data_IF_218943399609
#
_entry.id   IF_218943399609
#
_cell.length_a   1.000
_cell.length_b   1.000
_cell.length_c   1.000
_cell.angle_alpha   90.00
_cell.angle_beta   90.00
_cell.angle_gamma   90.00
#
_symmetry.space_group_name_H-M   'P 1'
#
loop_
_entity.id
_entity.type
_entity.pdbx_description
1 polymer ?
#
# COMPACT_ATOMS: atom_id res chain seq x y z
N UNK A 1 -78.80 2.41 -2.05
CA UNK A 1 -78.88 0.73 -1.73
C UNK A 1 -77.98 0.35 -2.03
N UNK A 2 -76.70 0.09 -1.24
CA UNK A 2 -76.68 -1.44 -0.62
C UNK A 2 -75.55 -2.08 -1.56
N UNK A 3 -74.27 -1.90 -1.59
CA UNK A 3 -73.83 -3.17 -1.07
C UNK A 3 -72.91 -4.28 -1.84
N UNK A 4 -72.08 -4.80 -1.46
CA UNK A 4 -71.37 -5.08 -0.55
C UNK A 4 -69.69 -5.12 -0.58
N UNK A 5 -69.02 -4.75 0.10
CA UNK A 5 -67.54 -5.71 0.34
C UNK A 5 -67.13 -7.02 1.00
N UNK A 6 -65.84 -7.61 0.71
CA UNK A 6 -65.74 -9.05 1.36
C UNK A 6 -64.33 -8.71 0.55
N UNK A 7 -63.00 -8.82 0.73
CA UNK A 7 -62.70 -9.40 2.05
C UNK A 7 -61.50 -10.54 1.48
N UNK A 8 -60.56 -10.52 1.71
CA UNK A 8 -59.12 -10.35 2.70
C UNK A 8 -58.35 -11.87 3.12
N UNK A 9 -57.33 -11.95 2.60
CA UNK A 9 -56.00 -12.50 2.39
C UNK A 9 -55.14 -12.52 3.01
N UNK A 10 -54.72 -12.26 3.96
CA UNK A 10 -53.10 -12.29 4.51
C UNK A 10 -52.64 -13.39 4.20
N UNK A 11 -51.06 -13.03 3.63
CA UNK A 11 -50.25 -14.29 3.75
C UNK A 11 -48.56 -13.30 3.88
N UNK A 12 -48.11 -12.99 5.25
CA UNK A 12 -47.09 -12.65 5.72
C UNK A 12 -45.87 -13.99 5.18
N UNK A 13 -44.96 -12.84 4.45
CA UNK A 13 -43.58 -14.32 4.53
C UNK A 13 -42.63 -12.54 4.83
N UNK A 14 -41.78 -12.83 5.90
CA UNK A 14 -40.21 -12.62 5.91
C UNK A 14 -39.53 -13.36 5.00
N UNK A 15 -39.18 -12.18 4.14
CA UNK A 15 -37.70 -12.06 3.13
C UNK A 15 -36.51 -11.74 4.25
N UNK A 16 -35.62 -12.26 4.87
CA UNK A 16 -34.38 -12.05 5.73
C UNK A 16 -33.83 -10.75 4.77
N UNK A 17 -32.97 -9.94 5.20
CA UNK A 17 -31.81 -9.22 4.83
C UNK A 17 -30.92 -10.22 4.35
N UNK A 18 -29.92 -10.09 3.20
CA UNK A 18 -28.61 -10.96 2.97
C UNK A 18 -27.98 -10.63 4.31
N UNK A 19 -27.11 -11.13 4.97
CA UNK A 19 -26.20 -11.28 5.67
C UNK A 19 -25.02 -10.72 4.69
N UNK A 20 -24.48 -9.52 5.19
CA UNK A 20 -23.22 -8.89 4.71
C UNK A 20 -22.42 -10.02 5.32
N UNK A 21 -21.73 -10.41 3.93
CA UNK A 21 -20.10 -11.38 4.05
C UNK A 21 -19.59 -10.34 3.40
N UNK A 22 -18.54 -10.59 4.67
CA UNK A 22 -16.72 -9.56 3.93
C UNK A 22 -16.28 -9.83 2.76
N UNK A 23 -16.15 -9.24 1.86
CA UNK A 23 -15.38 -9.70 0.60
C UNK A 23 -13.94 -9.23 0.58
N UNK A 24 -13.87 -9.91 2.00
CA UNK A 24 -11.66 -10.34 1.79
C UNK A 24 -11.40 -11.82 1.87
N UNK A 25 -10.44 -11.82 0.92
CA UNK A 25 -9.61 -13.13 0.58
C UNK A 25 -10.03 -14.01 0.14
N UNK A 26 -11.39 -13.99 -1.03
CA UNK A 26 -10.81 -15.29 -2.29
C UNK A 26 -10.04 -15.60 -2.97
N UNK A 27 -9.17 -14.30 -3.69
CA UNK A 27 -8.28 -14.56 -4.54
C UNK A 27 -7.09 -15.56 -4.18
N UNK A 28 -6.51 -15.26 -2.41
CA UNK A 28 -5.24 -15.61 -1.97
C UNK A 28 -4.95 -17.15 -1.36
N UNK A 29 -6.74 -17.37 -1.60
CA UNK A 29 -6.74 -19.33 -1.68
C UNK A 29 -6.67 -19.81 -2.35
N UNK A 30 -6.80 -19.74 -3.79
CA UNK A 30 -6.92 -20.65 -5.01
C UNK A 30 -5.30 -20.87 -5.58
N UNK A 31 -4.36 -20.18 -4.92
CA UNK A 31 -2.91 -20.16 -5.83
C UNK A 31 -2.02 -21.14 -4.76
N UNK A 32 -2.50 -21.69 -3.34
CA UNK A 32 -1.62 -22.27 -2.91
C UNK A 32 -1.89 -23.88 -3.56
N UNK A 33 -2.22 -24.31 -4.54
CA UNK A 33 -1.87 -25.65 -4.63
C UNK A 33 -1.54 -25.72 -5.84
N UNK A 34 -0.24 -24.64 -6.06
CA UNK A 34 -0.07 -25.45 -7.63
C UNK A 34 1.58 -25.44 -7.52
N UNK A 35 2.31 -25.26 -6.48
CA UNK A 35 3.81 -25.54 -6.33
C UNK A 35 4.36 -26.97 -5.95
N UNK A 36 4.14 -27.69 -7.20
CA UNK A 36 5.43 -29.11 -6.47
C UNK A 36 6.03 -29.37 -7.85
N UNK A 37 6.99 -28.72 -7.94
CA UNK A 37 7.79 -29.46 -8.79
C UNK A 37 9.87 -28.67 -8.56
N UNK A 38 10.57 -29.81 -9.17
CA UNK A 38 11.64 -29.96 -7.82
C UNK A 38 13.08 -28.86 -8.96
N UNK A 39 14.13 -28.55 -8.22
CA UNK A 39 15.14 -28.63 -8.91
C UNK A 39 15.93 -28.20 -8.05
N UNK A 40 16.81 -29.60 -7.61
CA UNK A 40 18.02 -29.92 -6.39
C UNK A 40 18.89 -29.21 -6.71
N UNK A 41 19.40 -28.15 -6.05
CA UNK A 41 21.04 -28.36 -5.05
C UNK A 41 21.51 -27.97 -3.88
N UNK A 42 22.12 -29.29 -3.22
CA UNK A 42 22.67 -29.99 -2.08
C UNK A 42 24.09 -29.86 -1.80
N UNK A 43 24.72 -28.80 -0.66
CA UNK A 43 25.56 -29.02 0.19
C UNK A 43 24.95 -28.16 1.09
N UNK A 44 24.97 -28.41 2.68
CA UNK A 44 25.91 -29.32 3.12
C UNK A 44 26.19 -29.65 5.18
N UNK A 45 24.99 -30.32 5.48
CA UNK A 45 25.19 -30.64 6.92
C UNK A 45 26.51 -30.21 7.44
N UNK A 46 26.39 -29.51 8.97
CA UNK A 46 27.16 -29.79 10.17
C UNK A 46 26.21 -29.50 11.44
N UNK A 47 25.75 -30.35 12.28
CA UNK A 47 25.35 -30.22 13.63
C UNK A 47 26.34 -29.93 14.97
N UNK A 48 25.93 -29.85 15.95
CA UNK A 48 26.56 -29.54 17.16
C UNK A 48 26.66 -29.04 18.38
N UNK A 49 26.40 -29.40 19.76
CA UNK A 49 24.94 -29.01 20.40
C UNK A 49 25.17 -28.07 21.41
N UNK A 50 24.41 -27.81 21.93
CA UNK A 50 24.00 -27.65 23.73
C UNK A 50 24.03 -26.70 24.52
N UNK A 51 22.88 -26.62 25.70
CA UNK A 51 22.97 -25.54 26.80
C UNK A 51 23.10 -24.13 26.74
N UNK A 52 21.89 -23.25 27.23
CA UNK A 52 21.11 -23.73 28.20
C UNK A 52 21.02 -22.19 29.37
N UNK A 53 20.20 -21.65 29.84
CA UNK A 53 19.91 -20.60 30.52
C UNK A 53 19.17 -19.48 30.45
N UNK A 54 17.92 -20.13 31.25
CA UNK A 54 16.96 -18.38 31.17
C UNK A 54 17.75 -16.99 31.93
N UNK A 55 17.00 -16.35 31.46
CA UNK A 55 16.91 -14.65 32.48
C UNK A 55 15.73 -14.29 32.16
N UNK A 56 15.05 -14.42 33.19
CA UNK A 56 13.70 -13.17 33.40
C UNK A 56 14.68 -11.96 33.33
N UNK A 57 14.66 -10.70 32.37
CA UNK A 57 14.84 -9.75 33.08
C UNK A 57 14.76 -8.24 32.27
N UNK A 58 13.58 -7.44 32.47
CA UNK A 58 13.31 -5.92 32.21
C UNK A 58 12.80 -5.27 30.67
N UNK A 59 11.93 -4.97 30.60
CA UNK A 59 11.72 -4.23 29.54
C UNK A 59 12.96 -2.72 29.47
N UNK A 60 13.27 -2.44 28.63
CA UNK A 60 13.83 -1.29 28.40
C UNK A 60 13.53 -0.90 27.33
N UNK A 61 13.95 0.42 26.96
CA UNK A 61 12.96 1.28 25.39
C UNK A 61 13.65 0.35 24.38
N UNK A 62 13.65 0.32 23.25
CA UNK A 62 13.64 -0.42 22.20
C UNK A 62 14.95 0.23 21.59
N UNK A 63 16.26 -0.88 21.45
CA UNK A 63 17.63 -0.38 21.00
C UNK A 63 17.54 -0.42 19.53
N UNK A 64 17.40 1.35 19.44
CA UNK A 64 17.30 2.06 18.66
C UNK A 64 18.82 2.12 17.53
N UNK A 65 18.40 1.29 16.45
CA UNK A 65 19.56 1.46 15.17
C UNK A 65 19.73 3.31 15.06
N UNK A 66 20.88 3.66 15.18
CA UNK A 66 21.28 4.89 14.87
C UNK A 66 20.26 5.55 13.38
N UNK A 67 19.13 6.57 13.32
CA UNK A 67 18.51 7.16 12.43
C UNK A 67 19.61 6.54 10.74
N UNK A 68 18.63 6.01 10.39
CA UNK A 68 19.32 5.55 9.34
C UNK A 68 19.11 6.81 8.23
N UNK A 69 19.79 6.97 6.69
CA UNK A 69 19.91 7.94 5.96
C UNK A 69 17.90 8.20 5.14
N UNK A 70 17.23 8.51 5.25
CA UNK A 70 15.81 8.50 5.36
C UNK A 70 15.58 8.55 3.96
N UNK A 71 14.41 7.68 3.60
CA UNK A 71 14.08 6.89 2.23
C UNK A 71 12.69 6.38 2.20
N UNK A 72 12.06 7.17 1.19
CA UNK A 72 10.77 7.29 0.84
C UNK A 72 10.20 5.51 -0.13
N UNK A 73 8.93 5.19 0.53
CA UNK A 73 8.14 4.32 -0.63
C UNK A 73 7.28 4.90 -1.08
N UNK A 74 6.87 4.71 -2.42
CA UNK A 74 5.02 5.29 -2.44
C UNK A 74 4.57 4.39 -3.41
N UNK A 75 3.64 4.03 -3.30
CA UNK A 75 2.14 3.64 -4.42
C UNK A 75 2.28 3.98 -5.68
N UNK A 76 1.55 3.46 -6.54
CA UNK A 76 1.07 3.71 -7.75
C UNK A 76 -0.47 4.10 -7.75
N UNK A 77 -1.31 3.10 -7.52
CA UNK A 77 -2.85 3.24 -7.47
C UNK A 77 -3.30 3.73 -6.22
N UNK A 78 -3.94 4.69 -6.68
CA UNK A 78 -4.91 6.10 -5.33
C UNK A 78 -3.66 6.56 -5.00
N UNK A 79 -2.67 7.11 -4.97
CA UNK A 79 -1.55 7.26 -4.24
C UNK A 79 -1.02 8.40 -5.56
N UNK A 80 -0.60 7.73 -6.81
CA UNK A 80 0.14 9.04 -7.15
C UNK A 80 -0.84 8.86 -8.79
N UNK A 81 -1.33 7.86 -9.20
CA UNK A 81 -2.69 7.74 -10.20
C UNK A 81 -4.06 7.58 -9.58
N UNK A 82 -4.69 8.44 -10.55
CA UNK A 82 -6.32 8.76 -9.57
C UNK A 82 -6.82 7.02 -9.40
N UNK A 83 -7.37 6.09 -9.36
CA UNK A 83 -8.12 5.15 -9.48
C UNK A 83 -9.55 5.38 -10.44
N UNK A 84 -9.99 4.86 -11.44
CA UNK A 84 -10.77 5.01 -12.27
C UNK A 84 -12.37 4.75 -11.64
N UNK A 85 -13.12 5.64 -11.96
CA UNK A 85 -14.40 5.36 -11.58
C UNK A 85 -15.03 4.33 -12.14
N UNK A 86 -15.64 3.04 -11.67
CA UNK A 86 -16.62 2.07 -12.22
C UNK A 86 -15.82 0.38 -12.59
N UNK A 87 -14.77 0.60 -12.18
CA UNK A 87 -14.12 -0.54 -12.60
C UNK A 87 -14.13 -1.11 -11.36
N UNK A 88 -14.63 -2.30 -11.36
CA UNK A 88 -14.19 -3.42 -9.93
C UNK A 88 -12.71 -4.25 -10.28
N UNK A 89 -12.41 -3.95 -11.72
CA UNK A 89 -11.17 -5.10 -12.08
C UNK A 89 -10.43 -4.20 -11.92
N UNK A 90 -9.10 -4.77 -11.80
CA UNK A 90 -8.16 -4.90 -10.27
C UNK A 90 -7.01 -3.76 -11.22
N UNK A 91 -7.16 -2.86 -12.10
CA UNK A 91 -6.42 -1.60 -12.58
C UNK A 91 -7.26 -0.68 -12.52
N UNK A 92 -6.59 -0.16 -12.06
CA UNK A 92 -6.71 1.93 -11.75
C UNK A 92 -6.45 2.19 -13.10
N UNK A 93 -6.57 1.98 -14.13
CA UNK A 93 -6.55 2.55 -15.42
C UNK A 93 -8.10 2.15 -16.37
N UNK A 94 -8.36 2.69 -16.50
CA UNK A 94 -9.62 2.60 -17.49
C UNK A 94 -9.87 2.65 -19.13
N UNK A 95 -10.80 2.78 -19.84
CA UNK A 95 -10.54 2.42 -20.91
C UNK A 95 -9.81 3.61 -21.90
N UNK A 96 -9.38 4.77 -21.00
CA UNK A 96 -8.50 5.79 -21.85
C UNK A 96 -7.13 5.62 -20.58
N UNK A 97 -6.34 4.51 -20.16
CA UNK A 97 -5.29 4.75 -19.31
C UNK A 97 -4.17 5.94 -19.63
N UNK A 98 -4.09 6.36 -20.72
CA UNK A 98 -2.90 7.52 -21.03
C UNK A 98 -3.85 8.77 -20.10
N UNK A 99 -5.22 8.90 -20.21
CA UNK A 99 -5.58 10.03 -20.22
C UNK A 99 -6.30 10.37 -18.38
N UNK A 100 -5.93 8.99 -17.46
CA UNK A 100 -6.31 9.14 -16.42
C UNK A 100 -5.60 9.66 -15.36
N UNK A 101 -5.68 10.92 -14.69
CA UNK A 101 -5.19 11.90 -14.17
C UNK A 101 -4.66 11.06 -13.01
N UNK A 102 -3.42 12.55 -12.34
CA UNK A 102 -2.45 11.93 -11.52
C UNK A 102 -3.53 12.60 -10.50
N UNK A 103 -3.30 11.83 -9.31
CA UNK A 103 -3.84 12.85 -7.78
C UNK A 103 -3.43 14.02 -7.95
N UNK A 104 -4.20 14.64 -7.45
CA UNK A 104 -3.93 15.99 -7.45
C UNK A 104 -2.91 16.70 -6.32
N UNK A 105 -1.69 17.55 -6.67
CA UNK A 105 -0.75 17.53 -6.09
C UNK A 105 0.74 16.57 -5.85
N UNK A 106 0.41 15.35 -6.19
CA UNK A 106 1.40 14.14 -5.82
C UNK A 106 2.38 14.59 -6.67
N UNK A 107 2.70 15.33 -7.64
CA UNK A 107 3.71 15.41 -8.24
C UNK A 107 5.09 16.23 -7.89
N UNK A 108 3.98 17.04 -7.85
CA UNK A 108 4.43 18.73 -7.24
C UNK A 108 5.04 18.22 -5.61
N UNK A 109 4.47 17.34 -4.61
CA UNK A 109 4.86 16.99 -2.84
C UNK A 109 5.61 15.93 -3.61
N UNK A 110 6.10 15.01 -4.06
CA UNK A 110 7.03 14.09 -4.38
C UNK A 110 8.34 14.79 -5.00
N UNK A 111 8.19 15.66 -6.04
CA UNK A 111 9.31 16.72 -6.25
C UNK A 111 10.72 17.10 -5.17
N UNK A 112 9.45 17.76 -4.62
CA UNK A 112 9.64 18.68 -2.96
C UNK A 112 10.16 17.29 -2.00
N UNK A 113 9.60 16.33 -1.61
CA UNK A 113 10.28 15.39 -0.89
C UNK A 113 11.57 14.79 -1.45
N UNK A 114 11.70 14.62 -2.58
CA UNK A 114 12.75 13.81 -3.36
C UNK A 114 14.35 15.01 -3.27
N UNK A 115 13.74 16.29 -3.78
CA UNK A 115 15.04 17.13 -4.11
C UNK A 115 15.37 17.87 -2.23
N UNK A 116 14.20 17.70 -1.62
CA UNK A 116 14.69 18.14 -0.04
C UNK A 116 15.21 16.85 1.18
N UNK A 117 14.19 16.26 2.04
CA UNK A 117 13.99 15.57 3.36
C UNK A 117 15.06 14.17 2.78
N UNK A 118 14.35 13.73 1.60
CA UNK A 118 15.59 12.37 1.01
C UNK A 118 16.40 12.14 0.01
N UNK A 119 16.52 13.59 -0.04
CA UNK A 119 17.80 13.78 -1.19
C UNK A 119 18.22 12.51 -2.14
N UNK A 120 17.05 12.49 -3.23
CA UNK A 120 16.70 11.17 -4.26
C UNK A 120 16.17 10.40 -3.94
N UNK A 121 16.28 9.95 -2.07
CA UNK A 121 15.57 8.59 -1.87
C UNK A 121 14.25 8.25 -1.77
N UNK A 122 13.72 8.10 -3.09
CA UNK A 122 12.47 8.15 -3.17
C UNK A 122 11.89 7.34 -4.28
N UNK A 123 11.28 6.43 -3.90
CA UNK A 123 10.85 4.86 -4.42
C UNK A 123 9.70 4.43 -5.14
N UNK A 124 9.39 3.99 -6.44
CA UNK A 124 8.09 4.02 -6.60
C UNK A 124 8.09 2.19 -6.20
N UNK A 125 6.90 1.96 -5.42
CA UNK A 125 7.17 0.57 -5.11
C UNK A 125 5.56 0.12 -4.95
N UNK A 126 5.42 -0.63 -6.27
CA UNK A 126 3.67 -1.04 -6.29
C UNK A 126 3.47 -2.79 -6.64
N UNK A 127 2.44 -2.81 -6.72
CA UNK A 127 1.91 -4.43 -6.89
C UNK A 127 1.26 -4.36 -8.17
N UNK A 128 2.17 -5.21 -9.11
CA UNK A 128 1.34 -5.31 -10.39
C UNK A 128 1.64 -6.12 -11.30
N UNK A 129 0.91 -7.03 -11.63
CA UNK A 129 1.55 -7.76 -13.01
C UNK A 129 1.97 -7.49 -13.99
N UNK A 130 3.34 -8.16 -15.27
CA UNK A 130 3.92 -7.96 -15.97
C UNK A 130 3.44 -6.68 -17.12
N UNK A 131 1.94 -7.23 -17.66
CA UNK A 131 0.99 -5.83 -18.22
C UNK A 131 0.75 -4.63 -17.76
N UNK A 132 0.37 -4.74 -16.58
CA UNK A 132 -0.09 -3.35 -15.33
C UNK A 132 1.62 -2.60 -15.30
N UNK A 133 2.52 -3.22 -15.12
CA UNK A 133 3.49 -2.65 -15.12
C UNK A 133 4.29 -2.12 -16.09
N UNK A 134 3.94 -2.67 -17.06
CA UNK A 134 4.48 -1.81 -18.30
C UNK A 134 3.87 -0.69 -18.56
N UNK A 135 2.24 -0.75 -18.46
CA UNK A 135 1.36 0.34 -19.24
C UNK A 135 1.82 1.45 -18.02
N UNK A 136 1.88 1.33 -16.51
CA UNK A 136 2.29 2.09 -15.80
C UNK A 136 3.42 2.68 -16.33
N UNK A 137 4.74 2.28 -16.35
CA UNK A 137 5.65 2.70 -17.02
C UNK A 137 5.21 3.33 -18.31
N UNK A 138 4.68 3.22 -19.26
CA UNK A 138 4.15 4.20 -20.27
C UNK A 138 3.46 5.38 -20.45
N UNK A 139 2.15 5.38 -18.81
CA UNK A 139 1.70 6.27 -18.38
C UNK A 139 2.69 7.29 -17.87
N UNK A 140 3.40 6.61 -16.75
CA UNK A 140 4.78 7.75 -16.08
C UNK A 140 5.63 8.31 -17.01
N UNK A 141 6.08 7.95 -18.04
CA UNK A 141 6.75 8.32 -19.12
C UNK A 141 5.68 9.17 -20.02
N UNK A 142 4.17 9.16 -20.40
CA UNK A 142 3.90 9.98 -21.08
C UNK A 142 3.25 11.31 -20.27
N UNK A 143 3.05 11.29 -18.85
CA UNK A 143 2.90 12.41 -18.05
C UNK A 143 4.77 13.11 -17.55
N UNK A 144 5.21 12.48 -18.16
CA UNK A 144 6.55 13.16 -17.88
C UNK A 144 7.18 13.48 -16.22
N UNK A 145 6.89 12.17 -15.60
CA UNK A 145 7.05 11.91 -14.12
C UNK A 145 8.47 11.81 -13.49
N UNK A 146 9.10 11.36 -14.32
CA UNK A 146 10.71 11.63 -13.99
C UNK A 146 11.23 13.12 -14.29
N UNK A 147 10.90 13.86 -15.22
CA UNK A 147 11.32 15.57 -15.52
C UNK A 147 11.04 15.84 -14.27
N UNK A 148 9.29 15.76 -13.74
CA UNK A 148 8.64 16.65 -12.84
C UNK A 148 8.67 16.53 -11.80
N UNK A 149 9.24 15.39 -11.01
CA UNK A 149 9.60 14.87 -10.09
C UNK A 149 11.02 14.22 -9.39
N UNK A 150 12.16 13.87 -10.94
CA UNK A 150 13.46 13.55 -10.29
C UNK A 150 13.40 12.07 -10.01
N UNK A 151 11.86 11.33 -10.23
CA UNK A 151 12.20 10.02 -9.54
C UNK A 151 12.57 9.18 -10.67
N UNK A 152 13.30 8.48 -11.22
CA UNK A 152 13.69 7.60 -12.33
C UNK A 152 13.33 6.63 -12.06
N UNK A 153 13.37 5.48 -13.77
CA UNK A 153 12.62 4.48 -13.73
C UNK A 153 13.54 3.17 -12.51
N UNK A 154 15.23 3.55 -12.66
CA UNK A 154 15.75 2.59 -11.39
C UNK A 154 14.90 2.76 -10.48
N UNK A 155 14.18 3.46 -10.04
CA UNK A 155 13.80 3.47 -8.35
C UNK A 155 12.29 3.08 -8.37
N UNK A 156 12.15 2.21 -9.38
CA UNK A 156 10.62 1.80 -9.59
C UNK A 156 10.95 0.23 -9.43
N UNK A 157 9.99 -0.28 -8.44
CA UNK A 157 10.36 -1.99 -8.35
C UNK A 157 8.47 -2.29 -8.28
N UNK A 158 8.24 -3.10 -9.01
CA UNK A 158 7.02 -4.17 -9.10
C UNK A 158 7.40 -5.37 -8.58
N UNK A 159 6.41 -6.00 -7.85
CA UNK A 159 6.01 -6.74 -7.00
C UNK A 159 4.95 -7.55 -7.48
N UNK A 160 4.51 -8.88 -7.33
CA UNK A 160 3.35 -9.72 -7.68
C UNK A 160 1.87 -9.83 -6.62
N UNK A 161 2.67 -9.61 -5.35
CA UNK A 161 1.92 -9.61 -4.07
C UNK A 161 2.05 -8.59 -3.45
N UNK A 162 0.81 -8.12 -2.40
CA UNK A 162 1.31 -6.92 -1.66
C UNK A 162 2.39 -7.09 -0.71
N UNK A 163 2.45 -8.14 0.19
CA UNK A 163 3.27 -8.44 1.44
C UNK A 163 4.67 -8.32 0.42
N UNK A 164 5.32 -8.61 -0.66
CA UNK A 164 6.38 -8.90 -1.03
C UNK A 164 6.62 -6.95 -1.41
N UNK A 165 5.93 -6.04 -0.91
CA UNK A 165 6.48 -4.67 -1.00
C UNK A 165 7.57 -4.79 0.59
N UNK A 166 7.41 -5.72 1.38
CA UNK A 166 8.01 -5.37 2.56
C UNK A 166 9.44 -6.20 2.58
N UNK A 167 9.88 -7.17 1.53
CA UNK A 167 11.36 -7.12 1.54
C UNK A 167 11.94 -6.16 0.72
N UNK A 168 11.17 -5.44 -0.08
CA UNK A 168 11.38 -4.56 -1.17
C UNK A 168 12.30 -3.42 -0.22
N UNK A 169 11.29 -3.09 0.54
CA UNK A 169 11.22 -2.01 1.97
C UNK A 169 12.49 -2.20 2.45
N UNK A 170 12.65 -3.32 3.42
CA UNK A 170 14.14 -3.61 3.73
C UNK A 170 15.13 -3.74 3.15
N UNK A 171 15.12 -3.96 1.73
CA UNK A 171 16.92 -3.98 0.96
C UNK A 171 16.73 -2.56 0.72
N UNK A 172 16.34 -1.61 0.30
CA UNK A 172 15.89 -0.48 -0.05
C UNK A 172 15.95 0.58 1.29
N UNK A 173 16.03 -0.02 2.38
CA UNK A 173 16.63 0.92 3.62
C UNK A 173 15.00 2.02 3.86
N UNK A 174 13.86 1.77 3.50
CA UNK A 174 12.87 2.60 3.24
C UNK A 174 11.83 2.52 5.04
N UNK A 175 12.02 4.39 5.34
CA UNK A 175 11.82 4.61 6.58
C UNK A 175 10.48 5.41 6.02
N UNK A 176 9.83 5.54 5.35
CA UNK A 176 8.39 6.16 4.98
C UNK A 176 7.94 5.42 3.81
N UNK A 177 6.33 5.16 4.15
CA UNK A 177 6.05 4.21 3.24
C UNK A 177 4.36 5.22 3.13
N UNK A 178 4.06 5.06 1.72
CA UNK A 178 3.18 5.61 1.07
C UNK A 178 2.01 4.73 0.78
N UNK A 179 0.70 3.89 0.81
CA UNK A 179 0.19 2.95 0.63
C UNK A 179 -1.42 3.71 0.50
N UNK A 180 -2.62 3.45 -0.11
CA UNK A 180 -3.98 3.61 -0.04
C UNK A 180 -4.51 2.91 0.66
N UNK A 181 -4.04 1.43 0.87
CA UNK A 181 -4.44 0.16 1.32
C UNK A 181 -3.66 0.07 2.95
N UNK A 182 -4.65 -0.41 3.87
CA UNK A 182 -4.70 -0.62 5.14
C UNK A 182 -3.70 -2.15 4.85
N UNK A 183 -4.10 -3.06 4.47
CA UNK A 183 -3.55 -4.46 4.23
C UNK A 183 -2.11 -4.65 3.87
N UNK A 184 -1.64 -4.06 3.15
CA UNK A 184 0.15 -3.79 2.82
C UNK A 184 0.41 -2.99 3.71
N UNK A 185 0.11 -1.78 4.39
CA UNK A 185 0.80 -1.36 5.20
C UNK A 185 0.89 -1.99 6.75
N UNK A 186 0.09 -2.94 6.99
CA UNK A 186 0.21 -4.19 7.85
C UNK A 186 1.31 -5.10 8.13
N UNK A 187 1.80 -4.99 6.55
CA UNK A 187 2.77 -6.40 5.97
C UNK A 187 4.30 -5.14 6.30
N UNK A 188 4.00 -3.81 6.40
CA UNK A 188 5.62 -3.25 6.28
C UNK A 188 5.89 -2.92 7.86
N UNK A 189 5.65 -3.84 8.67
CA UNK A 189 6.48 -3.63 10.05
C UNK A 189 7.53 -2.83 10.27
N UNK A 190 8.49 -2.98 9.29
CA UNK A 190 10.04 -2.50 9.54
C UNK A 190 10.09 -1.28 9.30
N UNK A 191 8.97 -0.88 8.52
CA UNK A 191 9.03 0.54 8.19
C UNK A 191 8.47 1.69 9.26
N UNK A 192 9.03 2.04 10.09
CA UNK A 192 8.52 2.87 11.02
C UNK A 192 7.63 3.90 10.69
N UNK A 193 7.52 5.06 9.16
CA UNK A 193 5.93 5.65 9.38
C UNK A 193 5.22 5.18 8.19
N UNK A 194 4.25 5.13 8.57
CA UNK A 194 3.04 4.17 7.56
C UNK A 194 2.14 5.33 7.48
N UNK A 195 1.97 5.70 6.27
CA UNK A 195 1.02 6.58 5.82
C UNK A 195 -0.07 5.88 4.81
N UNK A 196 -1.21 6.14 5.22
CA UNK A 196 -2.60 5.79 4.54
C UNK A 196 -3.17 7.11 3.93
N UNK A 197 -2.85 7.01 2.45
CA UNK A 197 -3.50 7.94 1.54
C UNK A 197 -4.99 7.43 1.18
N UNK A 198 -6.33 8.51 1.04
CA UNK A 198 -7.08 7.98 0.69
C UNK A 198 -7.56 8.86 -0.64
N UNK A 199 -6.82 10.20 -0.73
CA UNK A 199 -7.09 11.42 -1.39
C UNK A 199 -7.66 10.59 -3.38
N UNK A 200 -6.84 9.21 -3.80
CA UNK A 200 -6.98 8.98 -4.81
C UNK A 200 -7.77 7.42 -5.26
N UNK A 201 -8.59 7.49 -4.22
CA UNK A 201 -9.37 6.41 -4.13
C UNK A 201 -10.50 6.20 -5.14
N UNK A 202 -11.14 7.47 -6.12
CA UNK A 202 -12.02 7.53 -6.99
C UNK A 202 -13.71 7.01 -6.10
N UNK A 203 -14.56 6.38 -6.79
CA UNK A 203 -15.63 5.21 -5.93
C UNK A 203 -15.05 4.69 -5.15
N UNK A 204 -13.56 4.06 -4.97
CA UNK A 204 -13.66 3.10 -3.63
C UNK A 204 -13.83 2.95 -2.50
N UNK A 205 -14.47 2.53 -1.54
CA UNK A 205 -14.62 2.71 -0.15
C UNK A 205 -13.53 3.19 0.39
N UNK A 206 -13.65 3.84 1.33
CA UNK A 206 -12.74 4.64 2.18
C UNK A 206 -12.87 3.37 3.33
N UNK A 207 -11.45 3.30 4.01
CA UNK A 207 -11.83 2.23 5.11
C UNK A 207 -12.30 3.31 6.52
N UNK A 208 -13.01 2.20 6.89
CA UNK A 208 -14.33 2.60 8.03
C UNK A 208 -12.68 2.29 9.53
N UNK A 209 -12.20 1.56 9.39
CA UNK A 209 -11.78 1.58 10.52
C UNK A 209 -9.66 1.22 10.00
N UNK A 210 -9.44 2.80 10.90
CA UNK A 210 -7.76 2.88 10.61
C UNK A 210 -7.19 2.68 11.83
N UNK A 211 -6.34 1.67 11.78
CA UNK A 211 -5.40 1.62 12.95
C UNK A 211 -4.67 2.71 13.58
N UNK A 212 -4.63 2.00 14.96
CA UNK A 212 -4.16 3.64 15.30
C UNK A 212 -2.61 3.90 15.32
N UNK A 213 -1.86 3.19 14.65
CA UNK A 213 -0.33 3.03 14.45
C UNK A 213 -0.39 3.72 12.79
N UNK A 214 -1.55 4.16 11.83
CA UNK A 214 -1.33 4.41 10.48
C UNK A 214 -1.67 6.12 10.62
N UNK A 215 -0.87 6.67 9.98
CA UNK A 215 -1.26 7.73 9.67
C UNK A 215 -1.79 8.44 8.70
N UNK A 216 -3.52 9.19 8.76
CA UNK A 216 -4.08 8.58 7.82
C UNK A 216 -4.56 10.46 7.24
N UNK A 217 -4.75 10.73 6.42
CA UNK A 217 -4.88 11.50 4.93
C UNK A 217 -5.61 11.52 4.18
N UNK A 218 -5.77 12.60 3.22
CA UNK A 218 -6.86 11.92 1.86
C UNK A 218 -6.49 13.36 0.77
N UNK A 219 -4.85 14.11 1.21
CA UNK A 219 -4.84 15.46 0.18
C UNK A 219 -3.10 15.44 0.35
N UNK A 220 -2.25 15.55 -0.76
CA UNK A 220 -1.03 15.47 -0.60
C UNK A 220 -0.19 16.78 -0.40
N UNK A 221 -0.46 17.58 0.33
CA UNK A 221 -0.27 18.93 1.04
C UNK A 221 0.02 18.33 2.63
N UNK A 222 -1.22 17.82 2.75
CA UNK A 222 -0.96 17.37 4.23
C UNK A 222 -0.19 16.26 4.20
N UNK A 223 -0.07 15.41 3.67
CA UNK A 223 0.88 14.06 3.40
C UNK A 223 1.84 14.92 3.80
N UNK A 224 2.58 15.38 2.90
CA UNK A 224 3.76 16.32 2.47
C UNK A 224 4.50 16.63 3.71
N UNK A 225 3.41 17.74 4.17
CA UNK A 225 3.66 17.70 5.86
C UNK A 225 4.21 17.33 6.84
N UNK A 226 3.10 16.10 6.70
CA UNK A 226 3.63 15.25 8.30
C UNK A 226 4.83 14.67 7.84
N UNK A 227 5.30 14.23 6.81
CA UNK A 227 6.70 13.37 6.05
C UNK A 227 7.48 14.03 6.61
N UNK A 228 7.49 15.56 6.14
CA UNK A 228 8.72 16.36 6.18
C UNK A 228 9.09 16.43 7.85
N UNK A 229 7.91 16.53 8.97
CA UNK A 229 7.52 16.37 10.11
C UNK A 229 8.82 15.05 11.17
N UNK A 230 7.64 14.27 10.38
CA UNK A 230 8.48 13.12 11.19
C UNK A 230 10.13 13.06 10.58
N UNK A 231 10.57 12.71 9.26
CA UNK A 231 11.96 13.34 8.91
C UNK A 231 12.96 14.39 9.48
N UNK A 232 12.13 15.44 10.40
CA UNK A 232 12.37 16.43 10.72
C UNK A 232 12.88 16.18 12.12
N UNK A 233 12.11 15.10 12.72
CA UNK A 233 12.14 14.99 14.44
C UNK A 233 12.95 13.74 14.61
N UNK A 234 13.08 13.12 13.64
CA UNK A 234 14.05 11.45 13.89
C UNK A 234 15.05 11.71 12.89
N UNK A 235 15.59 12.28 12.11
CA UNK A 235 16.42 12.31 11.24
C UNK A 235 17.24 13.70 10.91
N UNK A 236 17.64 14.58 11.78
CA UNK A 236 18.00 15.64 12.27
C UNK A 236 19.48 15.95 11.76
N UNK A 237 20.09 16.31 10.72
CA UNK A 237 21.69 16.51 10.60
C UNK A 237 22.58 16.49 11.79
N UNK A 238 23.46 15.03 11.89
CA UNK A 238 24.20 15.65 13.02
C UNK A 238 25.58 16.35 12.58
N UNK A 239 25.50 17.59 13.72
CA UNK A 239 25.96 18.87 13.28
C UNK A 239 27.56 18.41 13.18
#
# INVERSE_FOLDING_TARGET
>A
MSGLNGGGDGSGDGGQAPDRVDGADREDRVEREGRAERVHHRVGERAGPHAGGGAEGLGGPAGGRPPGVPALGVDVGGVIIRRSDGDQDTSFFGEHPMRTPAVEGAFEALAELAAGPFDGRVYVISKAKPDTAHRTIEWLHHHDFERRTGITRERMHFVLNRGDKAPVCERLGITHFVDDRIDVLRHLTMVPHRYLFTGGLGDEPRPTVIPPWAEHTDDWKALAESIRRSVAEEYRPTA
#
